data_IF_242891658883
#
_entry.id   IF_242891658883
#
_cell.length_a   1.000
_cell.length_b   1.000
_cell.length_c   1.000
_cell.angle_alpha   90.00
_cell.angle_beta   90.00
_cell.angle_gamma   90.00
#
_symmetry.space_group_name_H-M   'P 1'
#
loop_
_entity.id
_entity.type
_entity.pdbx_description
1 polymer ?
#
# COMPACT_ATOMS: atom_id res chain seq x y z
N UNK A 1 -24.67 11.19 10.56
CA UNK A 1 -23.63 10.50 9.36
C UNK A 1 -23.80 9.13 9.04
N UNK A 2 -23.93 8.82 8.07
CA UNK A 2 -23.95 7.50 7.55
C UNK A 2 -22.63 6.05 7.75
N UNK A 3 -22.86 5.56 8.42
CA UNK A 3 -22.11 4.48 8.86
C UNK A 3 -22.05 2.95 7.78
N UNK A 4 -20.81 3.49 7.16
CA UNK A 4 -21.08 1.90 6.40
C UNK A 4 -20.04 0.91 6.27
N UNK A 5 -19.71 0.68 7.70
CA UNK A 5 -18.82 -0.59 8.75
C UNK A 5 -18.16 -0.99 8.25
N UNK A 6 -16.96 0.36 7.32
CA UNK A 6 -15.73 -0.19 6.67
C UNK A 6 -14.72 -0.57 8.17
N UNK A 7 -13.67 -1.80 7.37
CA UNK A 7 -12.52 -1.41 8.24
C UNK A 7 -11.54 -0.81 7.16
N UNK A 8 -10.89 0.35 8.70
CA UNK A 8 -9.89 1.62 8.33
C UNK A 8 -8.63 1.23 9.00
N UNK A 9 -7.70 0.99 8.13
CA UNK A 9 -5.83 0.94 8.41
C UNK A 9 -5.99 2.62 8.22
N UNK A 10 -5.57 3.34 8.99
CA UNK A 10 -4.92 4.39 9.19
C UNK A 10 -3.47 4.46 9.71
N UNK A 11 -2.53 4.99 8.85
CA UNK A 11 -1.45 5.48 8.62
C UNK A 11 -1.05 6.71 8.62
N UNK A 12 0.04 6.85 9.42
CA UNK A 12 0.80 8.05 9.68
C UNK A 12 1.45 8.82 8.33
N UNK A 13 1.93 9.77 8.04
CA UNK A 13 2.54 10.10 6.48
C UNK A 13 3.48 10.15 6.94
N UNK A 14 4.48 10.35 5.53
CA UNK A 14 5.87 9.44 5.38
C UNK A 14 6.29 8.69 4.83
N UNK A 15 8.01 8.39 4.72
CA UNK A 15 8.43 6.97 4.47
C UNK A 15 7.73 5.89 2.74
N UNK A 16 7.28 7.17 2.04
CA UNK A 16 7.00 6.82 0.96
C UNK A 16 7.37 7.69 -0.11
N UNK A 17 8.16 7.31 -1.32
CA UNK A 17 8.77 8.04 -2.38
C UNK A 17 7.88 9.36 -3.07
N UNK A 18 7.92 10.27 -3.00
CA UNK A 18 7.30 10.69 -4.43
C UNK A 18 8.16 11.91 -4.98
N UNK A 19 8.66 11.60 -5.92
CA UNK A 19 9.69 12.41 -6.45
C UNK A 19 9.16 13.92 -6.72
N UNK A 20 9.80 15.04 -5.86
CA UNK A 20 9.45 16.20 -5.85
C UNK A 20 8.58 17.02 -4.86
N UNK A 21 8.35 16.02 -4.24
CA UNK A 21 7.50 16.28 -3.08
C UNK A 21 8.13 15.87 -1.43
N UNK A 22 7.24 15.55 -0.30
CA UNK A 22 8.08 15.56 0.65
C UNK A 22 7.85 14.18 1.29
N UNK A 23 6.54 13.58 0.32
CA UNK A 23 6.15 11.97 0.54
C UNK A 23 5.04 11.63 -0.28
N UNK A 24 4.94 10.72 -0.70
CA UNK A 24 3.94 10.22 -0.90
C UNK A 24 2.67 9.22 -0.44
N UNK A 25 1.54 8.61 -1.27
CA UNK A 25 0.52 8.13 -0.27
C UNK A 25 0.52 7.00 -0.20
N UNK A 26 0.76 5.83 0.29
CA UNK A 26 0.21 3.87 0.30
C UNK A 26 -1.01 3.69 -0.79
N UNK A 27 -1.88 4.34 -1.11
CA UNK A 27 -2.92 4.75 -2.00
C UNK A 27 -2.34 4.42 -3.42
N UNK A 28 -1.43 5.62 -3.54
CA UNK A 28 -0.59 5.83 -5.04
C UNK A 28 0.65 4.41 -5.14
N UNK A 29 1.11 3.65 -4.33
CA UNK A 29 2.19 2.90 -4.08
C UNK A 29 1.73 1.20 -4.40
N UNK A 30 0.57 1.07 -5.18
CA UNK A 30 0.27 0.08 -5.42
C UNK A 30 -1.28 -0.34 -5.73
N UNK A 31 -1.33 -1.35 -6.12
CA UNK A 31 -3.07 -1.63 -6.25
C UNK A 31 -3.80 -3.63 -6.24
N UNK A 32 -4.95 -3.02 -6.04
CA UNK A 32 -5.39 -4.81 -6.05
C UNK A 32 -5.24 -5.24 -7.44
N UNK A 33 -4.39 -6.37 -7.99
CA UNK A 33 -4.26 -7.33 -9.04
C UNK A 33 -5.19 -8.76 -9.20
N UNK A 34 -5.99 -9.66 -8.05
CA UNK A 34 -6.31 -10.17 -8.10
C UNK A 34 -7.41 -10.23 -6.72
N UNK A 35 -8.54 -10.84 -6.71
CA UNK A 35 -9.03 -10.82 -5.30
C UNK A 35 -8.39 -11.15 -4.04
N UNK A 36 -6.91 -11.51 -4.08
CA UNK A 36 -6.31 -12.10 -2.71
C UNK A 36 -5.02 -11.85 -3.16
N UNK A 37 -4.58 -10.52 -4.30
CA UNK A 37 -2.71 -10.08 -4.42
C UNK A 37 -3.11 -8.60 -4.51
N UNK A 38 -2.28 -7.69 -3.76
CA UNK A 38 -1.94 -6.64 -3.72
C UNK A 38 -0.59 -5.74 -4.14
N UNK A 39 -0.36 -5.72 -5.36
CA UNK A 39 1.29 -5.36 -6.04
C UNK A 39 1.27 -4.09 -5.30
N UNK A 40 2.65 -3.91 -5.22
CA UNK A 40 3.56 -2.50 -4.09
C UNK A 40 4.73 -2.27 -5.57
N UNK A 41 4.31 -0.84 -5.39
CA UNK A 41 5.86 -0.42 -6.21
C UNK A 41 7.09 -0.12 -5.02
N UNK A 42 7.28 -1.27 -4.66
CA UNK A 42 8.70 -1.27 -3.62
C UNK A 42 7.96 -2.20 -2.70
N UNK A 43 8.67 -2.85 -1.27
CA UNK A 43 8.43 -3.68 -0.38
C UNK A 43 8.18 -3.00 1.06
N UNK A 44 7.13 -3.48 1.84
CA UNK A 44 6.82 -3.13 2.58
C UNK A 44 7.78 -3.43 3.45
N UNK A 45 8.64 -4.29 3.76
CA UNK A 45 10.20 -4.84 4.35
C UNK A 45 10.51 -3.58 4.51
N UNK A 46 10.56 -2.37 3.74
CA UNK A 46 12.04 -1.32 4.01
C UNK A 46 10.89 -0.13 3.80
N UNK A 47 9.07 -0.42 4.32
CA UNK A 47 8.19 0.91 4.70
C UNK A 47 7.86 0.88 6.17
N UNK A 48 7.95 1.74 7.15
CA UNK A 48 8.52 2.07 8.38
C UNK A 48 6.97 1.47 8.85
N UNK A 49 5.74 1.91 8.44
CA UNK A 49 4.25 0.84 8.69
C UNK A 49 4.48 -0.38 8.21
N UNK A 50 5.37 -1.03 7.61
CA UNK A 50 4.84 -2.11 6.41
C UNK A 50 4.06 -3.70 7.13
N UNK A 51 5.03 -3.45 8.31
CA UNK A 51 4.24 -4.78 9.22
C UNK A 51 2.40 -4.67 9.67
N UNK A 52 2.04 -2.93 9.95
CA UNK A 52 0.56 -2.51 10.26
C UNK A 52 -0.13 -2.95 8.71
N UNK A 53 0.58 -2.70 7.40
CA UNK A 53 0.01 -2.67 6.56
C UNK A 53 -0.29 -4.78 5.99
N UNK A 54 0.50 -4.99 6.39
CA UNK A 54 0.60 -6.36 6.11
C UNK A 54 -0.21 -7.61 6.96
N UNK A 55 -0.09 -6.75 8.35
CA UNK A 55 -1.34 -7.57 9.39
C UNK A 55 -2.35 -7.17 8.66
N UNK A 56 -3.00 -5.90 8.29
CA UNK A 56 -4.28 -5.65 7.76
C UNK A 56 -4.85 -6.46 6.65
N UNK A 57 -3.61 -6.61 5.45
CA UNK A 57 -3.81 -7.75 4.21
C UNK A 57 -4.29 -9.11 4.83
N UNK A 58 -3.34 -9.66 5.94
CA UNK A 58 -3.69 -10.63 6.09
C UNK A 58 -5.05 -10.81 6.83
N UNK A 59 -5.49 -9.98 7.49
CA UNK A 59 -6.84 -10.44 8.28
C UNK A 59 -7.85 -10.37 6.80
N UNK A 60 -7.88 -10.10 5.81
CA UNK A 60 -8.43 -10.34 4.94
C UNK A 60 -8.19 -11.23 3.49
N UNK A 61 -7.13 -12.01 4.11
CA UNK A 61 -6.79 -13.11 2.96
C UNK A 61 -6.01 -12.80 1.57
N UNK A 62 -5.45 -11.33 1.75
CA UNK A 62 -4.96 -10.76 0.55
C UNK A 62 -3.21 -10.85 0.93
N UNK A 63 -2.02 -11.38 -0.30
CA UNK A 63 -0.71 -11.54 -0.24
C UNK A 63 -0.48 -10.17 -0.83
N UNK A 64 1.02 -9.82 -0.27
CA UNK A 64 1.44 -8.96 -1.07
C UNK A 64 2.31 -9.27 -2.13
N UNK A 65 2.39 -8.75 -3.64
CA UNK A 65 3.49 -8.92 -4.26
C UNK A 65 4.16 -7.95 -4.53
N UNK A 66 5.57 -7.89 -4.19
CA UNK A 66 6.27 -6.83 -4.71
C UNK A 66 7.19 -6.48 -6.05
N UNK A 67 6.77 -5.25 -6.66
CA UNK A 67 7.17 -5.57 -8.02
C UNK A 67 8.75 -4.75 -7.91
N UNK A 68 9.69 -4.36 -6.69
CA UNK A 68 10.72 -4.27 -6.68
C UNK A 68 10.83 -3.77 -5.24
N UNK A 69 12.71 -4.06 -5.19
CA UNK A 69 12.71 -3.97 -3.49
C UNK A 69 13.13 -2.58 -3.24
N UNK A 70 13.25 -2.20 -1.82
CA UNK A 70 13.19 -1.37 -1.38
C UNK A 70 12.38 0.01 -1.20
N UNK A 71 12.30 0.93 -1.00
CA UNK A 71 11.16 1.83 -0.14
C UNK A 71 10.14 1.48 -1.40
N UNK A 72 9.04 1.95 -0.53
CA UNK A 72 7.71 2.12 -1.12
C UNK A 72 7.94 3.65 -2.34
N UNK A 73 7.51 3.44 -3.48
CA UNK A 73 7.16 4.56 -4.53
C UNK A 73 6.07 5.20 -4.95
N UNK A 74 5.15 6.11 -4.55
CA UNK A 74 4.16 6.42 -5.03
C UNK A 74 3.80 6.90 -6.72
N UNK A 75 2.93 5.95 -7.27
CA UNK A 75 3.18 5.88 -9.02
C UNK A 75 2.19 6.52 -8.94
N UNK A 76 0.91 6.81 -8.45
CA UNK A 76 -0.38 6.77 -8.78
C UNK A 76 -0.98 5.66 -9.35
N UNK A 77 -1.87 5.29 -9.93
CA UNK A 77 -2.94 4.10 -10.08
C UNK A 77 -2.46 2.96 -10.64
N UNK A 78 -2.14 1.58 -10.45
CA UNK A 78 -2.33 0.72 -11.33
C UNK A 78 -3.60 0.51 -12.26
N UNK A 79 -3.13 -0.11 -13.66
CA UNK A 79 -4.04 -0.17 -14.73
C UNK A 79 -3.89 -1.97 -14.64
N UNK A 80 -4.45 -2.70 -15.00
CA UNK A 80 -4.51 -3.92 -15.17
C UNK A 80 -5.49 -4.99 -16.23
N UNK A 81 -4.69 -4.72 -17.53
CA UNK A 81 -5.71 -5.48 -18.78
C UNK A 81 -6.19 -6.94 -18.76
#
# INVERSE_FOLDING_TARGET
LINYDFDILLLPPGDIILEGLDYGFIGGSGGLISKDKMAFFGNLKSYMYGEKVLNFLNKYGVSPIYLKDGKLQDRGSLLIL
#
